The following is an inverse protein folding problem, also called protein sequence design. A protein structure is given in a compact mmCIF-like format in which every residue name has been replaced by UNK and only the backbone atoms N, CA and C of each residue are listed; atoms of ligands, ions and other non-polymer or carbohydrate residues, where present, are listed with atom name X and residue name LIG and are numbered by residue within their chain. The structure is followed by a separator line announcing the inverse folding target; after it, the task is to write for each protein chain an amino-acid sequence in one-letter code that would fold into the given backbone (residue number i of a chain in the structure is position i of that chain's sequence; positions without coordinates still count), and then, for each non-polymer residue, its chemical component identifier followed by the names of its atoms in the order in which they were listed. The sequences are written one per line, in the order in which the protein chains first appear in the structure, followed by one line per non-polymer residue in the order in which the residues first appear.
data_IF_214094563391
#
_entry.id   IF_214094563391
#
_cell.length_a   1.000
_cell.length_b   1.000
_cell.length_c   1.000
_cell.angle_alpha   90.00
_cell.angle_beta   90.00
_cell.angle_gamma   90.00
#
_symmetry.space_group_name_H-M   'P 1'
#
loop_
_entity.id
_entity.type
_entity.pdbx_description
1 polymer ?
#
# COMPACT_ATOMS: atom_id res chain seq x y z
N UNK A 1 5.48 -42.98 7.59
CA UNK A 1 7.16 -42.14 7.89
C UNK A 1 6.56 -40.62 7.29
N UNK A 2 6.05 -40.38 6.47
CA UNK A 2 6.04 -38.92 5.74
C UNK A 2 4.93 -38.11 6.63
N UNK A 3 4.30 -38.54 7.92
CA UNK A 3 3.21 -37.73 8.43
C UNK A 3 4.59 -37.28 9.83
N UNK A 4 5.27 -37.96 9.99
CA UNK A 4 6.10 -37.33 11.44
C UNK A 4 7.09 -36.30 10.57
N UNK A 5 7.88 -36.35 9.15
CA UNK A 5 8.48 -35.52 8.71
C UNK A 5 7.78 -34.00 8.75
N UNK A 6 6.60 -33.78 8.08
CA UNK A 6 5.96 -32.69 8.09
C UNK A 6 5.58 -32.12 9.28
N UNK A 7 4.58 -32.75 10.32
CA UNK A 7 4.76 -32.29 11.60
C UNK A 7 5.83 -31.29 11.99
N UNK A 8 7.19 -32.19 12.20
CA UNK A 8 8.53 -31.57 12.70
C UNK A 8 9.10 -30.50 11.67
N UNK A 9 9.10 -30.35 10.07
CA UNK A 9 8.54 -29.09 9.61
C UNK A 9 8.28 -28.53 10.00
N UNK A 10 6.98 -28.62 10.09
CA UNK A 10 5.94 -27.59 10.23
C UNK A 10 6.48 -26.90 12.20
N UNK A 11 6.71 -27.68 13.11
CA UNK A 11 7.15 -27.12 14.19
C UNK A 11 8.52 -26.33 14.01
N UNK A 12 9.12 -26.60 13.18
CA UNK A 12 10.41 -26.06 13.11
C UNK A 12 10.62 -24.59 12.56
N UNK A 13 9.20 -24.44 11.50
CA UNK A 13 9.02 -22.99 10.75
C UNK A 13 8.30 -22.21 11.98
N UNK A 14 7.71 -23.09 13.37
CA UNK A 14 7.18 -22.50 13.93
C UNK A 14 7.94 -21.46 14.78
N UNK A 15 9.28 -22.37 14.96
CA UNK A 15 10.24 -21.96 15.94
C UNK A 15 10.77 -20.89 15.63
N UNK A 16 11.21 -20.71 13.83
CA UNK A 16 12.36 -20.09 13.69
C UNK A 16 11.12 -18.78 13.38
N UNK A 17 10.25 -18.49 13.26
CA UNK A 17 9.12 -17.31 13.08
C UNK A 17 9.07 -17.07 14.67
N UNK A 18 8.81 -17.60 15.85
CA UNK A 18 9.31 -17.14 16.95
C UNK A 18 10.41 -16.52 17.44
N UNK A 19 11.34 -16.92 17.58
CA UNK A 19 12.93 -16.86 17.07
C UNK A 19 12.99 -15.61 16.61
N UNK A 20 12.50 -15.34 15.10
CA UNK A 20 12.66 -14.01 14.39
C UNK A 20 11.66 -12.86 15.15
N UNK A 21 10.47 -13.26 15.35
CA UNK A 21 9.51 -11.85 16.48
C UNK A 21 10.65 -11.87 17.53
N UNK A 22 10.86 -12.87 18.29
CA UNK A 22 11.59 -12.01 19.23
C UNK A 22 12.99 -11.27 18.91
N UNK A 23 13.68 -11.85 18.11
CA UNK A 23 14.75 -10.73 17.60
C UNK A 23 14.48 -9.48 17.31
N UNK A 24 12.91 -8.98 16.24
CA UNK A 24 12.75 -8.33 15.95
C UNK A 24 12.34 -7.17 17.13
N UNK A 25 11.51 -7.89 17.87
CA UNK A 25 11.09 -6.81 19.55
C UNK A 25 12.65 -6.50 20.38
N UNK A 26 13.72 -7.59 19.95
CA UNK A 26 14.30 -6.83 20.90
C UNK A 26 15.53 -6.02 20.04
N UNK A 27 15.43 -5.61 18.90
CA UNK A 27 15.69 -4.56 18.26
C UNK A 27 15.14 -2.79 18.60
N UNK A 28 16.34 -2.53 18.83
CA UNK A 28 15.27 -1.16 19.46
C UNK A 28 14.80 0.25 18.22
N UNK A 29 14.61 -0.31 17.18
CA UNK A 29 14.01 0.63 16.23
C UNK A 29 12.49 0.32 16.20
N UNK A 30 12.25 1.32 17.63
CA UNK A 30 10.47 1.65 17.58
C UNK A 30 10.70 3.10 16.90
N UNK A 31 11.54 3.30 16.15
CA UNK A 31 11.14 4.71 15.24
C UNK A 31 9.85 5.01 14.75
N UNK A 32 9.03 4.55 14.96
CA UNK A 32 7.93 5.32 14.19
C UNK A 32 8.04 5.99 12.55
N UNK A 33 7.89 5.53 11.54
CA UNK A 33 8.05 5.96 10.62
C UNK A 33 7.07 7.54 10.41
N UNK A 34 7.57 8.49 9.78
CA UNK A 34 6.94 9.82 10.16
C UNK A 34 7.39 10.28 8.47
N UNK A 35 6.34 11.10 7.65
CA UNK A 35 6.41 11.48 6.96
C UNK A 35 7.34 12.82 6.96
N UNK A 36 8.69 13.49 6.48
CA UNK A 36 8.74 14.73 6.79
C UNK A 36 7.32 15.66 6.45
N UNK A 37 7.56 17.18 7.23
CA UNK A 37 6.91 18.16 6.69
C UNK A 37 7.46 19.10 5.32
N UNK A 38 6.38 19.41 4.94
CA UNK A 38 6.80 20.24 3.61
C UNK A 38 7.21 21.72 3.75
N UNK A 39 8.42 22.57 2.99
CA UNK A 39 8.83 23.81 3.47
C UNK A 39 7.29 24.17 2.58
N UNK A 40 7.17 26.06 2.82
CA UNK A 40 6.26 26.56 1.62
C UNK A 40 6.91 26.20 0.23
N UNK A 41 7.56 26.35 -0.01
CA UNK A 41 8.22 26.42 -1.53
C UNK A 41 7.53 25.25 -2.13
N UNK A 42 8.17 24.04 -0.88
CA UNK A 42 7.51 22.46 -1.75
C UNK A 42 5.82 22.33 -1.73
N UNK A 43 5.33 23.21 -1.22
CA UNK A 43 3.85 23.14 -0.79
C UNK A 43 3.48 23.69 -2.57
N UNK A 44 4.22 24.77 -2.57
CA UNK A 44 3.67 25.66 -3.92
C UNK A 44 3.84 24.85 -4.96
N UNK A 45 4.79 24.19 -4.93
CA UNK A 45 5.62 23.16 -6.35
C UNK A 45 4.64 22.31 -6.43
N UNK A 46 3.74 21.88 -5.20
CA UNK A 46 2.66 20.49 -5.27
C UNK A 46 1.61 20.65 -5.45
N UNK A 47 0.77 21.65 -5.38
CA UNK A 47 -0.04 22.13 -5.33
C UNK A 47 -0.32 23.19 -6.37
N UNK A 48 0.77 23.31 -7.40
CA UNK A 48 0.82 24.26 -8.49
C UNK A 48 0.44 25.52 -8.06
N UNK A 49 0.66 26.75 -6.89
CA UNK A 49 0.46 27.57 -7.18
C UNK A 49 1.61 28.62 -6.65
N UNK A 50 1.48 30.06 -6.36
CA UNK A 50 2.58 30.62 -6.06
C UNK A 50 2.84 30.88 -4.40
N UNK A 51 3.37 30.73 -4.01
CA UNK A 51 3.96 31.00 -2.70
C UNK A 51 3.62 32.44 -2.12
N UNK A 52 3.36 33.35 -2.61
CA UNK A 52 2.65 34.57 -2.55
C UNK A 52 1.06 34.47 -2.32
N UNK A 53 0.47 33.69 -2.87
CA UNK A 53 -0.82 32.95 -2.77
C UNK A 53 -1.24 32.10 -1.29
N UNK A 54 -0.52 31.35 -0.77
CA UNK A 54 -0.62 30.77 0.18
C UNK A 54 -0.32 31.88 1.24
N UNK A 55 0.72 32.85 1.00
CA UNK A 55 1.30 33.61 2.58
C UNK A 55 -0.51 34.79 2.48
N UNK A 56 -1.10 34.81 1.03
CA UNK A 56 -1.92 36.02 1.10
C UNK A 56 -3.70 35.37 2.14
N UNK A 57 -3.45 34.24 1.48
CA UNK A 57 -4.78 33.10 2.51
C UNK A 57 -4.46 32.76 4.18
N UNK A 58 -3.49 32.53 4.31
CA UNK A 58 -2.89 32.87 5.75
C UNK A 58 -3.18 33.99 6.53
N UNK A 59 -2.64 35.22 6.39
CA UNK A 59 -2.68 36.71 6.26
C UNK A 59 -4.25 36.71 7.00
N UNK A 60 -5.20 36.24 5.70
CA UNK A 60 -6.48 36.52 5.03
C UNK A 60 -7.81 35.60 6.65
N UNK A 61 -6.86 34.43 7.33
CA UNK A 61 -7.14 33.51 8.15
C UNK A 61 -8.07 32.70 7.51
N UNK A 62 -7.90 31.88 6.10
CA UNK A 62 -8.50 31.16 5.19
C UNK A 62 -7.57 29.98 5.54
N UNK A 63 -6.39 29.65 6.42
CA UNK A 63 -5.39 28.84 5.98
C UNK A 63 -4.93 28.81 7.80
N UNK A 64 -4.98 27.80 8.42
CA UNK A 64 -4.60 27.67 9.27
C UNK A 64 -3.17 28.30 9.78
N UNK A 65 -2.53 28.71 10.53
CA UNK A 65 -0.99 29.27 10.81
C UNK A 65 -0.60 28.36 10.72
N UNK A 66 0.78 28.19 9.66
CA UNK A 66 1.44 27.31 9.44
C UNK A 66 2.59 26.86 10.94
N UNK A 67 3.22 25.78 11.01
CA UNK A 67 4.17 25.75 12.37
C UNK A 67 5.41 25.93 11.46
N UNK A 68 6.29 26.18 12.68
CA UNK A 68 7.51 26.90 12.51
C UNK A 68 8.66 25.91 12.86
N UNK A 69 9.70 25.57 12.32
CA UNK A 69 10.78 24.88 12.08
C UNK A 69 12.33 26.19 12.46
N UNK A 70 12.86 26.08 13.37
CA UNK A 70 13.98 26.69 13.30
C UNK A 70 15.27 26.01 12.37
N UNK A 71 15.52 26.97 11.76
CA UNK A 71 16.48 26.74 10.28
C UNK A 71 17.62 27.99 10.49
N UNK A 72 18.63 27.93 11.55
CA UNK A 72 19.98 28.90 11.58
C UNK A 72 18.89 30.10 12.03
N UNK A 73 19.57 31.27 11.14
CA UNK A 73 18.82 32.70 11.77
C UNK A 73 17.24 32.89 10.93
N UNK A 74 16.70 31.80 10.59
CA UNK A 74 15.39 32.43 10.28
C UNK A 74 14.53 31.23 10.46
N UNK A 75 13.51 31.31 10.95
CA UNK A 75 12.24 30.47 10.96
C UNK A 75 11.87 30.09 9.84
N UNK A 76 11.74 28.54 9.28
CA UNK A 76 10.84 27.86 8.04
C UNK A 76 9.67 27.72 8.09
N UNK A 77 7.96 28.19 7.77
CA UNK A 77 7.13 27.42 7.90
C UNK A 77 7.43 26.49 6.73
N UNK A 78 6.84 25.17 7.40
CA UNK A 78 6.63 23.70 7.74
C UNK A 78 4.84 23.32 7.43
N UNK A 79 4.75 22.41 7.27
CA UNK A 79 3.34 21.86 6.28
C UNK A 79 3.17 20.04 6.65
N UNK A 80 2.31 19.84 7.04
CA UNK A 80 2.55 18.36 7.09
C UNK A 80 1.27 17.62 5.36
N UNK A 81 0.83 17.06 4.95
CA UNK A 81 0.87 16.18 3.98
C UNK A 81 -1.11 16.47 4.20
N UNK A 82 -1.99 16.86 5.68
CA UNK A 82 -3.48 16.88 5.90
C UNK A 82 -3.64 18.78 5.00
N UNK A 83 -2.30 19.20 6.00
CA UNK A 83 -2.11 20.87 5.72
C UNK A 83 -1.98 21.10 3.92
N UNK A 84 -0.99 20.32 3.32
CA UNK A 84 -0.81 20.58 1.99
C UNK A 84 -2.57 20.13 1.00
N UNK A 85 -2.98 19.11 1.43
CA UNK A 85 -4.30 19.06 1.06
C UNK A 85 -5.45 19.93 1.19
N UNK A 86 -5.06 20.68 2.57
CA UNK A 86 -6.45 21.53 2.90
C UNK A 86 -6.24 23.25 2.05
N UNK A 87 -4.68 23.13 1.54
CA UNK A 87 -4.36 24.39 1.19
C UNK A 87 -4.90 23.98 -0.49
N UNK A 88 -4.89 23.10 -0.71
CA UNK A 88 -5.27 22.12 -2.15
C UNK A 88 -6.69 22.76 -2.33
N UNK A 89 -8.05 22.03 -1.58
CA UNK A 89 -8.80 22.19 -1.48
C UNK A 89 -9.81 23.85 -1.04
N UNK A 90 -8.72 24.61 -0.75
CA UNK A 90 -9.15 25.77 -0.52
C UNK A 90 -8.90 26.65 -1.98
N UNK A 91 -8.31 26.24 -2.54
CA UNK A 91 -7.92 26.91 -3.92
C UNK A 91 -8.89 25.91 -5.00
N UNK A 92 -9.69 25.14 -4.10
CA UNK A 92 -10.50 24.24 -5.67
C UNK A 92 -9.50 23.43 -6.38
N UNK A 93 -8.63 22.78 -6.24
CA UNK A 93 -7.51 22.13 -7.44
C UNK A 93 -7.75 20.74 -6.69
N UNK A 94 -8.82 20.22 -6.63
CA UNK A 94 -8.77 18.89 -6.32
C UNK A 94 -8.20 18.02 -7.67
N UNK A 95 -7.92 17.11 -7.63
CA UNK A 95 -7.18 15.66 -8.56
C UNK A 95 -8.66 15.51 -9.29
N UNK A 96 -8.44 15.62 -10.75
CA UNK A 96 -9.22 14.83 -11.52
C UNK A 96 -9.88 13.80 -11.10
N UNK A 97 -11.18 13.31 -11.22
CA UNK A 97 -11.68 12.20 -11.09
C UNK A 97 -11.39 11.01 -12.06
N UNK A 98 -10.15 9.95 -11.94
CA UNK A 98 -9.64 9.19 -12.93
C UNK A 98 -10.95 8.52 -13.97
N UNK A 99 -11.82 7.91 -12.80
CA UNK A 99 -12.48 6.66 -13.50
C UNK A 99 -14.23 7.86 -13.97
N UNK A 100 -14.63 7.46 -15.16
CA UNK A 100 -16.05 8.28 -15.66
C UNK A 100 -16.83 7.52 -14.37
N UNK A 101 -17.49 6.14 -13.70
CA UNK A 101 -18.26 6.07 -13.11
C UNK A 101 -18.20 6.12 -11.57
N UNK A 102 -17.03 6.59 -11.36
CA UNK A 102 -16.88 7.29 -9.94
C UNK A 102 -16.13 6.42 -8.99
N UNK A 103 -15.85 4.94 -9.64
CA UNK A 103 -14.93 4.18 -8.57
C UNK A 103 -13.69 3.93 -8.68
N UNK A 104 -12.42 3.49 -7.95
CA UNK A 104 -11.25 3.54 -8.13
C UNK A 104 -10.87 2.94 -9.17
N UNK A 105 -9.78 3.48 -9.83
CA UNK A 105 -8.83 2.54 -10.94
C UNK A 105 -7.63 2.22 -10.62
N UNK A 106 -7.85 0.67 -11.01
CA UNK A 106 -6.62 0.00 -10.45
C UNK A 106 -5.47 -0.14 -11.56
N UNK A 107 -4.22 -0.31 -10.34
CA UNK A 107 -3.34 -0.58 -10.78
C UNK A 107 -2.55 -1.24 -10.58
N UNK A 108 -2.31 -2.50 -11.05
CA UNK A 108 -1.48 -3.68 -10.92
C UNK A 108 -0.08 -3.61 -11.24
N UNK A 109 0.84 -3.81 -10.40
CA UNK A 109 1.97 -3.74 -10.86
C UNK A 109 2.71 -5.19 -10.60
N UNK A 110 2.67 -6.36 -11.79
CA UNK A 110 3.23 -7.49 -12.17
C UNK A 110 4.13 -7.76 -12.90
N UNK A 111 5.21 -8.44 -12.48
CA UNK A 111 6.15 -8.78 -13.37
C UNK A 111 6.57 -10.67 -13.01
N UNK A 112 7.00 -11.56 -13.37
CA UNK A 112 7.03 -12.91 -13.08
C UNK A 112 8.56 -12.67 -12.77
N UNK A 113 9.27 -11.51 -13.32
CA UNK A 113 10.66 -11.53 -12.92
C UNK A 113 10.93 -10.79 -11.69
N UNK A 114 11.94 -11.58 -10.43
CA UNK A 114 12.26 -11.27 -9.56
C UNK A 114 12.78 -9.85 -9.58
N UNK A 115 13.15 -9.06 -8.81
CA UNK A 115 14.29 -7.71 -8.83
C UNK A 115 14.47 -7.05 -9.73
N UNK A 116 12.89 -6.67 -10.46
CA UNK A 116 12.90 -5.71 -11.60
C UNK A 116 12.37 -4.32 -11.16
N UNK A 117 11.97 -4.41 -9.67
CA UNK A 117 11.92 -2.80 -8.65
C UNK A 117 9.98 -2.85 -8.76
N UNK A 118 9.65 -4.40 -9.21
CA UNK A 118 7.82 -3.89 -8.97
C UNK A 118 7.38 -3.27 -7.67
N UNK A 119 8.11 -3.74 -6.25
CA UNK A 119 7.10 -3.06 -5.09
C UNK A 119 8.05 -1.53 -4.82
N UNK A 120 9.05 -1.26 -5.29
CA UNK A 120 9.68 -0.09 -5.45
C UNK A 120 8.72 1.06 -6.11
N UNK A 121 8.71 0.66 -7.46
CA UNK A 121 7.81 1.32 -8.39
C UNK A 121 6.70 1.70 -7.59
N UNK A 122 5.63 0.61 -7.69
CA UNK A 122 4.37 0.74 -6.79
C UNK A 122 4.11 1.61 -5.80
N UNK A 123 5.27 1.23 -4.73
CA UNK A 123 5.08 2.09 -3.47
C UNK A 123 5.07 3.29 -3.71
N UNK A 124 6.53 3.86 -4.87
CA UNK A 124 6.42 5.50 -4.97
C UNK A 124 5.19 6.21 -5.85
N UNK A 125 4.55 4.69 -6.47
CA UNK A 125 3.50 5.36 -7.95
C UNK A 125 2.28 5.59 -6.48
N UNK A 126 2.26 5.19 -5.27
CA UNK A 126 0.43 5.02 -4.48
C UNK A 126 0.86 6.52 -3.35
N UNK A 127 2.60 6.43 -3.10
CA UNK A 127 2.98 7.73 -3.01
C UNK A 127 2.63 8.88 -3.44
N UNK A 128 3.08 8.89 -4.88
CA UNK A 128 3.35 10.21 -5.39
C UNK A 128 1.22 10.37 -6.12
N UNK A 129 0.43 9.49 -5.63
CA UNK A 129 -0.70 9.92 -6.09
C UNK A 129 -1.70 10.57 -4.79
N UNK A 130 -0.62 9.68 -3.38
CA UNK A 130 -1.35 10.74 -2.24
C UNK A 130 -1.04 12.21 -2.15
N UNK A 131 0.59 11.93 -2.72
CA UNK A 131 0.91 13.25 -2.41
C UNK A 131 0.19 14.58 -3.96
N UNK A 132 -0.40 13.98 -4.99
CA UNK A 132 -1.75 14.88 -5.40
C UNK A 132 -2.84 14.73 -5.43
N UNK A 133 -3.26 14.51 -3.88
CA UNK A 133 -4.36 14.42 -3.08
C UNK A 133 -5.61 13.67 -3.75
N UNK A 134 -4.99 12.28 -4.14
CA UNK A 134 -5.76 10.74 -4.33
C UNK A 134 -5.80 10.10 -3.05
N UNK A 135 -7.14 9.73 -3.15
CA UNK A 135 -7.41 8.97 -2.01
C UNK A 135 -7.09 7.36 -2.19
N UNK A 136 -6.25 7.18 -1.60
CA UNK A 136 -5.40 5.49 -2.26
C UNK A 136 -5.27 4.33 -1.03
N UNK A 137 -5.76 3.15 -2.07
CA UNK A 137 -5.27 2.23 -1.24
C UNK A 137 -4.63 1.64 -1.92
N UNK A 138 -3.45 1.13 -1.07
CA UNK A 138 -2.20 -0.14 -1.36
C UNK A 138 -2.67 -1.53 -1.10
N UNK A 139 -2.31 -2.38 -2.05
CA UNK A 139 -2.53 -3.56 -1.96
C UNK A 139 -1.09 -4.21 -2.06
N UNK A 140 -0.43 -5.10 -1.24
CA UNK A 140 0.59 -6.04 -0.62
C UNK A 140 0.02 -7.46 -1.07
N UNK A 141 0.26 -8.23 -1.92
CA UNK A 141 -0.06 -9.35 -2.03
C UNK A 141 1.48 -10.42 -1.94
N UNK A 142 2.06 -9.84 -1.93
CA UNK A 142 4.05 -10.46 -2.67
C UNK A 142 3.71 -10.79 -1.05
N UNK A 143 3.99 -12.52 -0.30
CA UNK A 143 4.81 -13.12 0.76
C UNK A 143 6.00 -12.14 1.24
N UNK A 144 6.65 -11.72 0.69
CA UNK A 144 7.58 -11.19 0.76
C UNK A 144 7.80 -9.96 1.97
N UNK A 145 6.54 -9.33 1.52
CA UNK A 145 6.04 -8.04 2.34
C UNK A 145 6.86 -6.87 2.41
N UNK A 146 7.46 -6.58 1.16
CA UNK A 146 8.56 -5.39 1.04
C UNK A 146 8.06 -3.79 1.18
N UNK A 147 6.59 -3.58 0.67
CA UNK A 147 6.05 -2.71 0.26
C UNK A 147 5.31 -2.55 1.93
N UNK A 148 4.96 -3.45 2.26
CA UNK A 148 4.43 -3.57 3.86
C UNK A 148 5.52 -2.83 4.79
N UNK A 149 6.00 -2.88 4.50
CA UNK A 149 7.77 -2.51 5.44
C UNK A 149 8.12 -1.13 4.62
N UNK A 150 7.82 -0.80 3.60
CA UNK A 150 7.98 0.39 2.92
C UNK A 150 7.23 1.47 3.94
N UNK A 151 6.08 1.00 4.30
CA UNK A 151 4.63 1.84 4.89
C UNK A 151 4.42 1.66 6.41
N UNK A 152 5.97 1.12 6.93
CA UNK A 152 6.67 1.16 8.26
C UNK A 152 5.80 -0.33 8.86
N UNK A 153 5.06 -0.99 8.33
CA UNK A 153 4.93 -2.52 9.64
C UNK A 153 6.18 -3.34 9.39
N UNK A 154 6.04 -3.96 10.63
CA UNK A 154 7.31 -4.93 10.58
C UNK A 154 6.49 -6.60 10.69
N UNK A 155 6.00 -7.03 9.53
CA UNK A 155 5.39 -7.95 8.80
C UNK A 155 5.09 -8.99 10.24
N UNK A 156 6.23 -9.82 10.53
CA UNK A 156 6.63 -10.46 11.32
C UNK A 156 5.99 -10.67 12.65
N UNK A 157 6.18 -9.38 13.58
CA UNK A 157 5.94 -8.69 14.73
C UNK A 157 4.83 -8.12 14.84
N UNK A 158 3.93 -7.04 13.32
CA UNK A 158 3.00 -6.32 14.13
C UNK A 158 2.00 -6.84 13.08
N UNK A 159 1.69 -8.28 12.43
CA UNK A 159 0.44 -8.72 11.46
C UNK A 159 0.62 -10.11 11.78
N UNK A 160 -0.52 -10.89 11.61
CA UNK A 160 -0.68 -11.88 11.14
C UNK A 160 -1.18 -12.38 9.61
N UNK A 161 -1.65 -13.36 9.81
CA UNK A 161 -2.12 -13.82 8.28
C UNK A 161 -4.08 -13.18 8.50
N UNK A 162 -4.73 -13.30 9.25
CA UNK A 162 -5.60 -12.68 9.48
C UNK A 162 -5.86 -10.79 9.19
N UNK A 163 -5.04 -10.29 9.26
CA UNK A 163 -4.68 -9.09 8.90
C UNK A 163 -4.50 -8.67 7.45
N UNK A 164 -4.23 -9.45 6.70
CA UNK A 164 -4.01 -9.47 5.25
C UNK A 164 -5.77 -9.62 4.63
N UNK A 165 -5.25 -9.55 3.10
CA UNK A 165 -6.61 -10.08 2.18
C UNK A 165 -7.13 -11.50 2.24
N UNK A 166 -6.29 -12.22 3.05
CA UNK A 166 -6.70 -13.98 3.27
C UNK A 166 -7.90 -13.65 3.71
N UNK A 167 -8.45 -13.92 4.79
CA UNK A 167 -10.14 -13.36 5.36
C UNK A 167 -10.54 -13.41 4.00
N UNK A 168 -10.65 -12.31 3.43
CA UNK A 168 -11.79 -11.65 2.47
C UNK A 168 -11.84 -12.80 1.17
N UNK A 169 -10.51 -13.30 0.69
CA UNK A 169 -10.27 -14.22 -0.47
C UNK A 169 -10.51 -15.97 0.32
N UNK A 170 -10.88 -16.23 1.21
CA UNK A 170 -10.84 -17.33 1.58
C UNK A 170 -12.11 -17.62 2.46
N UNK A 171 -13.27 -16.55 2.96
CA UNK A 171 -14.31 -16.53 3.80
C UNK A 171 -15.23 -16.03 2.94
N UNK A 172 -15.07 -14.80 2.72
CA UNK A 172 -16.17 -13.34 2.55
C UNK A 172 -15.86 -12.02 2.21
N UNK A 173 -15.76 -11.78 0.70
CA UNK A 173 -15.32 -10.50 0.57
C UNK A 173 -15.42 -8.92 1.39
N UNK A 174 -16.25 -8.88 2.50
CA UNK A 174 -16.47 -7.68 3.08
C UNK A 174 -15.82 -7.78 3.87
N UNK A 175 -14.72 -8.56 4.63
CA UNK A 175 -13.76 -8.79 5.74
C UNK A 175 -12.48 -8.14 5.06
N UNK A 176 -12.39 -7.77 3.72
CA UNK A 176 -11.73 -6.86 3.10
C UNK A 176 -11.74 -5.43 4.16
N UNK A 177 -12.43 -4.85 4.58
CA UNK A 177 -13.03 -3.65 5.52
C UNK A 177 -11.98 -3.97 6.47
N UNK A 178 -12.12 -4.94 7.12
CA UNK A 178 -11.60 -5.15 8.81
C UNK A 178 -9.79 -4.75 8.64
N UNK A 179 -9.08 -5.40 7.55
CA UNK A 179 -8.15 -5.12 7.18
C UNK A 179 -7.17 -4.33 6.78
N UNK A 180 -7.86 -3.19 6.57
CA UNK A 180 -7.43 -1.78 5.82
C UNK A 180 -6.64 -1.54 6.76
N UNK A 181 -5.59 -0.39 6.81
CA UNK A 181 -4.39 0.23 7.81
C UNK A 181 -3.84 0.95 7.27
N UNK A 182 -3.88 2.14 8.35
CA UNK A 182 -3.94 3.20 8.36
C UNK A 182 -1.62 3.44 8.12
N UNK A 183 -1.75 4.18 6.70
CA UNK A 183 -0.30 4.42 6.48
C UNK A 183 0.53 5.87 7.82
N UNK A 184 1.69 5.84 7.65
CA UNK A 184 2.28 7.52 7.79
C UNK A 184 2.03 8.36 6.98
N UNK A 185 1.54 8.28 6.05
CA UNK A 185 0.91 8.89 4.47
C UNK A 185 -0.61 9.25 4.68
N UNK A 186 -0.55 10.51 4.48
CA UNK A 186 -1.89 11.19 4.76
C UNK A 186 -2.85 10.70 2.97
N UNK A 187 -4.24 10.57 3.55
CA UNK A 187 -4.79 9.57 2.37
C UNK A 187 -4.25 8.49 1.78
N UNK A 188 -3.37 7.49 2.10
CA UNK A 188 -2.91 6.37 1.62
C UNK A 188 -3.05 5.68 2.76
N UNK A 189 -4.16 4.19 2.29
CA UNK A 189 -4.57 3.32 3.37
C UNK A 189 -3.97 2.30 2.48
N UNK A 190 -3.32 1.13 3.33
CA UNK A 190 -2.49 -0.56 3.30
C UNK A 190 -3.58 -1.77 3.29
N UNK A 191 -3.64 -2.22 2.46
CA UNK A 191 -4.02 -3.40 2.58
C UNK A 191 -2.41 -4.85 3.03
N UNK A 192 -2.16 -4.97 4.36
CA UNK A 192 -0.96 -5.43 4.39
C UNK A 192 -0.63 -6.79 3.54
N UNK A 193 0.43 -7.35 3.57
CA UNK A 193 1.51 -8.51 3.17
C UNK A 193 1.69 -9.14 4.28
N UNK A 194 2.13 -10.68 4.44
CA UNK A 194 2.32 -11.39 5.49
C UNK A 194 3.17 -12.75 4.87
N UNK A 195 4.21 -13.80 5.69
CA UNK A 195 4.62 -14.75 4.89
C UNK A 195 3.61 -15.73 4.25
N UNK A 196 3.05 -15.70 5.33
CA UNK A 196 2.13 -17.10 4.96
C UNK A 196 1.09 -16.84 3.81
N UNK A 197 0.98 -16.00 2.97
CA UNK A 197 0.30 -15.95 1.97
C UNK A 197 0.46 -16.70 0.85
N UNK A 198 2.21 -17.16 0.97
CA UNK A 198 2.55 -17.97 -0.10
C UNK A 198 2.17 -19.04 0.11
N UNK A 199 1.12 -20.07 0.56
CA UNK A 199 0.52 -20.89 1.21
C UNK A 199 -1.09 -20.69 0.44
N UNK A 200 -1.78 -19.44 0.28
CA UNK A 200 -3.17 -19.17 0.13
C UNK A 200 -3.69 -20.17 -1.17
N UNK A 201 -2.69 -20.39 -2.00
CA UNK A 201 -3.34 -21.08 -3.53
C UNK A 201 -3.81 -22.81 -2.98
N UNK A 202 -2.56 -22.98 -1.81
CA UNK A 202 -2.96 -24.65 -1.66
C UNK A 202 -3.92 -24.39 -0.73
N UNK A 203 -4.57 -23.38 0.19
CA UNK A 203 -5.61 -23.19 1.18
C UNK A 203 -7.09 -23.17 0.27
N UNK A 204 -6.80 -22.54 -0.66
CA UNK A 204 -7.74 -22.20 -1.80
C UNK A 204 -8.30 -23.41 -2.55
N UNK A 205 -7.66 -24.12 -2.82
CA UNK A 205 -7.54 -25.51 -3.51
C UNK A 205 -7.92 -26.93 -2.39
N UNK A 206 -8.16 -26.38 -1.23
CA UNK A 206 -8.39 -27.55 -0.36
C UNK A 206 -9.66 -27.45 -0.02
N UNK A 207 -10.14 -25.90 -0.02
CA UNK A 207 -11.37 -25.82 0.70
C UNK A 207 -11.99 -25.56 -0.83
N UNK A 208 -13.20 -27.14 -0.97
CA UNK A 208 -14.00 -27.10 -2.17
C UNK A 208 -15.16 -26.54 -2.19
N UNK A 209 -14.92 -25.45 -1.06
CA UNK A 209 -16.54 -24.42 -1.53
C UNK A 209 -16.73 -24.02 -2.58
N UNK A 210 -17.86 -24.13 -3.20
CA UNK A 210 -18.04 -23.06 -4.65
C UNK A 210 -18.32 -21.79 -4.07
N UNK A 211 -18.99 -21.74 -2.71
CA UNK A 211 -19.22 -20.09 -2.29
C UNK A 211 -18.99 -19.04 -2.49
N UNK A 212 -17.59 -18.95 -2.60
CA UNK A 212 -17.17 -17.56 -2.64
C UNK A 212 -16.31 -17.71 -4.76
N UNK A 213 -17.71 -18.51 -5.71
CA UNK A 213 -17.28 -18.58 -7.06
C UNK A 213 -15.63 -18.72 -7.37
N UNK A 214 -15.31 -18.42 -8.63
CA UNK A 214 -13.93 -18.76 -9.06
C UNK A 214 -12.77 -18.26 -8.56
N UNK A 215 -11.99 -19.10 -8.02
CA UNK A 215 -10.50 -18.74 -7.25
C UNK A 215 -9.94 -17.99 -7.82
N UNK A 216 -9.89 -17.07 -9.25
CA UNK A 216 -9.12 -16.26 -9.98
C UNK A 216 -10.06 -14.89 -9.84
N UNK A 217 -11.28 -15.22 -9.19
CA UNK A 217 -12.28 -13.86 -9.50
C UNK A 217 -12.15 -13.40 -7.68
N UNK A 218 -11.56 -14.05 -6.84
CA UNK A 218 -11.54 -13.97 -5.19
C UNK A 218 -10.85 -12.10 -4.78
N UNK A 219 -9.92 -11.88 -5.84
CA UNK A 219 -9.58 -10.69 -5.35
C UNK A 219 -10.14 -9.46 -5.86
N UNK A 220 -10.39 -9.67 -6.97
CA UNK A 220 -11.21 -9.01 -7.45
C UNK A 220 -12.94 -8.27 -6.71
N UNK A 221 -13.52 -9.21 -6.07
CA UNK A 221 -14.42 -9.91 -5.55
C UNK A 221 -14.56 -9.05 -4.42
N UNK A 222 -13.42 -9.32 -3.73
CA UNK A 222 -12.84 -8.52 -2.23
C UNK A 222 -12.94 -7.18 -2.37
N UNK A 223 -11.92 -6.80 -3.93
CA UNK A 223 -11.64 -5.11 -3.92
C UNK A 223 -12.60 -4.79 -4.36
N UNK A 224 -13.71 -4.81 -4.90
CA UNK A 224 -14.76 -4.47 -5.46
C UNK A 224 -15.87 -3.76 -4.08
N UNK A 225 -15.95 -4.10 -2.89
CA UNK A 225 -16.55 -4.16 -1.43
C UNK A 225 -15.92 -2.73 -1.66
N UNK A 226 -14.93 -2.29 -1.54
CA UNK A 226 -13.80 -1.22 -1.05
C UNK A 226 -13.60 0.06 -2.36
N UNK A 227 -13.91 -0.26 -3.65
CA UNK A 227 -13.58 0.23 -4.86
C UNK A 227 -14.28 1.71 -4.72
N UNK A 228 -15.49 1.87 -3.97
CA UNK A 228 -15.85 3.07 -4.00
C UNK A 228 -15.49 3.76 -2.52
N UNK A 229 -14.52 4.04 -2.11
CA UNK A 229 -14.32 4.07 -0.90
C UNK A 229 -12.79 5.40 -1.27
N UNK A 230 -12.39 4.70 -2.78
CA UNK A 230 -10.37 5.31 -3.13
C UNK A 230 -11.05 6.05 -3.92
N UNK A 231 -10.34 6.86 -4.78
CA UNK A 231 -9.78 7.04 -6.02
C UNK A 231 -8.67 6.33 -6.73
N UNK A 232 -7.75 5.45 -6.04
CA UNK A 232 -7.19 4.44 -6.80
C UNK A 232 -6.86 3.66 -6.32
N UNK A 233 -6.56 2.48 -6.92
CA UNK A 233 -5.96 1.10 -6.25
C UNK A 233 -4.65 0.46 -6.58
N UNK A 234 -3.53 0.50 -5.97
CA UNK A 234 -2.37 0.04 -6.44
C UNK A 234 -2.15 -1.47 -5.65
N UNK A 235 -1.70 -1.82 -6.54
CA UNK A 235 -1.96 -3.24 -6.23
C UNK A 235 -0.21 -4.26 -6.92
N UNK A 236 0.71 -4.32 -5.52
CA UNK A 236 1.38 -5.03 -5.78
C UNK A 236 1.57 -6.59 -5.66
N UNK A 237 2.15 -7.17 -6.56
CA UNK A 237 2.17 -8.51 -6.82
C UNK A 237 3.77 -9.67 -6.45
N UNK A 238 3.26 -10.72 -6.09
CA UNK A 238 4.54 -11.46 -6.59
C UNK A 238 5.21 -12.01 -7.39
N UNK A 239 7.02 -11.79 -7.56
CA UNK A 239 6.92 -12.20 -8.61
C UNK A 239 7.08 -13.97 -9.23
N UNK A 240 5.59 -14.46 -9.47
CA UNK A 240 5.12 -15.87 -9.40
C UNK A 240 3.80 -15.94 -9.88
N UNK A 241 3.55 -17.00 -11.00
CA UNK A 241 1.91 -17.83 -11.19
C UNK A 241 1.42 -18.17 -9.83
N UNK A 242 0.35 -17.25 -9.47
CA UNK A 242 -0.12 -17.46 -8.05
C UNK A 242 -1.58 -17.27 -8.42
N UNK A 243 -2.40 -17.84 -7.53
CA UNK A 243 -3.65 -17.11 -7.50
C UNK A 243 -4.13 -16.09 -7.03
N UNK A 244 -3.41 -15.24 -6.81
CA UNK A 244 -3.04 -13.92 -6.07
C UNK A 244 -2.51 -12.55 -7.25
N UNK A 245 -1.19 -13.77 -7.93
CA UNK A 245 -1.19 -12.79 -8.93
C UNK A 245 -1.71 -12.55 -10.08
N UNK A 246 -2.66 -13.90 -10.65
CA UNK A 246 -3.99 -14.07 -11.64
C UNK A 246 -4.90 -13.16 -10.91
N UNK A 247 -5.23 -13.34 -10.07
CA UNK A 247 -6.50 -12.36 -9.29
C UNK A 247 -5.84 -10.87 -9.45
N UNK A 248 -5.18 -10.27 -9.22
CA UNK A 248 -4.81 -9.10 -9.67
C UNK A 248 -4.79 -8.40 -10.75
N UNK A 249 -3.94 -9.25 -12.01
CA UNK A 249 -4.28 -8.87 -13.00
C UNK A 249 -5.66 -9.03 -13.37
N UNK A 250 -6.63 -9.55 -13.18
CA UNK A 250 -7.81 -10.17 -13.78
C UNK A 250 -8.55 -8.72 -13.23
N UNK A 251 -8.32 -8.04 -12.02
CA UNK A 251 -8.57 -6.88 -11.34
C UNK A 251 -8.41 -5.78 -11.58
N UNK A 252 -7.59 -5.55 -12.40
CA UNK A 252 -6.88 -4.56 -13.26
C UNK A 252 -7.52 -4.00 -13.62
N UNK A 253 -7.20 -2.29 -13.95
CA UNK A 253 -7.94 -1.50 -15.28
C UNK A 253 -6.62 -1.18 -15.90
N UNK A 254 -5.32 -1.08 -15.27
CA UNK A 254 -4.39 -0.87 -16.06
C UNK A 254 -3.60 -1.90 -15.45
N UNK A 255 -2.55 -2.62 -16.45
CA UNK A 255 -1.42 -3.26 -15.64
C UNK A 255 -0.35 -2.87 -16.32
N UNK A 256 0.51 -2.90 -15.04
CA UNK A 256 2.06 -2.34 -15.01
C UNK A 256 3.03 -3.06 -15.17
N UNK A 257 3.99 -2.92 -15.78
CA UNK A 257 5.17 -4.02 -16.35
C UNK A 257 6.45 -3.36 -16.38
N UNK A 258 7.24 -3.22 -14.74
CA UNK A 258 8.20 -2.97 -14.75
C UNK A 258 9.37 -3.50 -14.94
N UNK A 259 10.42 -2.60 -16.07
CA UNK A 259 11.41 -3.64 -16.98
C UNK A 259 12.37 -2.84 -16.69
N UNK A 260 13.96 -4.21 -16.36
CA UNK A 260 15.20 -3.19 -16.38
C UNK A 260 14.91 -3.44 -17.96
N UNK A 261 16.59 -2.48 -18.38
CA UNK A 261 16.69 -2.35 -19.63
C UNK A 261 18.26 -3.18 -19.81
N UNK A 262 17.75 -4.37 -20.03
CA UNK A 262 19.03 -5.71 -20.01
C UNK A 262 18.15 -6.27 -20.96
N UNK A 263 19.21 -6.57 -21.78
CA UNK A 263 18.68 -7.58 -23.58
C UNK A 263 18.12 -8.62 -23.10
N UNK A 264 18.11 -9.51 -21.55
CA UNK A 264 16.85 -11.17 -22.06
C UNK A 264 15.82 -10.40 -21.12
N UNK A 265 15.50 -8.97 -21.07
CA UNK A 265 14.31 -8.67 -20.45
C UNK A 265 13.21 -7.76 -21.99
N UNK A 266 13.84 -7.44 -23.18
CA UNK A 266 12.97 -7.14 -24.03
C UNK A 266 12.49 -8.13 -25.20
N UNK A 267 13.18 -9.49 -25.12
CA UNK A 267 12.36 -10.51 -26.19
C UNK A 267 11.48 -11.25 -25.59
#
# INVERSE_FOLDING_TARGET
MQTKTFKSLAKISMDIEQRLKSALVSGNDNAEKKLKDFTQAQVAEIVGISRQRIFTLEKEGRLPSPRLRESGAVDVKIYNLAEVELIRKTFGLNPPSISSDGLAAILTFSNLKGGVGKSTVSVHAAQYFALQGYKVLFVDLDPQATATSAFGYIPLRDLSIDDTIFSAITSAPEKVEDVIRKTYWHNLDLIPSHLQLQSVDAMIYRNKSNALGSPALRVKNALDVVRDMYDIIVIDTPPSVSLLAIGAAITADYLVIPIVANMPDIQ
#
